data_IF_809446486116
#
_entry.id   IF_809446486116
#
_cell.length_a   1.000
_cell.length_b   1.000
_cell.length_c   1.000
_cell.angle_alpha   90.00
_cell.angle_beta   90.00
_cell.angle_gamma   90.00
#
_symmetry.space_group_name_H-M   'P 1'
#
loop_
_entity.id
_entity.type
_entity.pdbx_description
1 polymer ?
#
# COMPACT_ATOMS: atom_id res chain seq x y z
N UNK A 1 52.62 4.46 6.16
CA UNK A 1 51.01 4.05 6.15
C UNK A 1 50.29 4.97 5.74
N UNK A 2 49.96 5.12 4.25
CA UNK A 2 48.54 6.22 4.21
C UNK A 2 47.74 6.26 5.74
N UNK A 3 47.20 7.63 5.61
CA UNK A 3 46.41 7.75 6.64
C UNK A 3 44.93 7.65 5.83
N UNK A 4 43.53 7.19 7.04
CA UNK A 4 42.09 6.97 6.19
C UNK A 4 41.97 7.91 5.55
N UNK A 5 42.49 9.53 5.49
CA UNK A 5 42.05 10.59 4.49
C UNK A 5 42.84 10.21 3.61
N UNK A 6 44.34 10.27 3.45
CA UNK A 6 44.69 9.68 1.96
C UNK A 6 44.18 8.85 1.35
N UNK A 7 43.54 7.85 1.62
CA UNK A 7 43.33 6.20 1.44
C UNK A 7 41.50 7.29 0.72
N UNK A 8 41.05 7.79 1.20
CA UNK A 8 39.87 9.02 1.12
C UNK A 8 39.71 9.73 -0.32
N UNK A 9 40.88 10.44 -0.43
CA UNK A 9 41.03 11.07 -1.45
C UNK A 9 41.72 10.43 -2.64
N UNK A 10 42.84 9.53 -2.38
CA UNK A 10 42.51 8.09 -3.40
C UNK A 10 41.15 7.62 -4.04
N UNK A 11 40.63 7.16 -3.14
CA UNK A 11 39.28 7.08 -3.47
C UNK A 11 38.39 7.64 -3.98
N UNK A 12 38.36 9.06 -4.09
CA UNK A 12 37.54 10.15 -4.68
C UNK A 12 37.78 10.52 -5.69
N UNK A 13 39.27 10.31 -5.90
CA UNK A 13 40.11 10.37 -7.73
C UNK A 13 39.74 9.27 -8.12
N UNK A 14 40.00 8.10 -7.81
CA UNK A 14 39.46 6.91 -8.45
C UNK A 14 37.79 6.39 -9.11
N UNK A 15 37.17 7.05 -8.03
CA UNK A 15 35.97 6.93 -8.24
C UNK A 15 35.26 8.23 -8.87
N UNK A 16 36.29 9.05 -9.70
CA UNK A 16 35.98 10.68 -10.71
C UNK A 16 35.57 10.14 -12.09
N UNK A 17 36.08 8.88 -12.51
CA UNK A 17 35.93 8.74 -13.42
C UNK A 17 34.90 8.51 -14.12
N UNK A 18 33.98 7.56 -13.46
CA UNK A 18 32.69 6.92 -13.35
C UNK A 18 31.60 7.77 -12.91
N UNK A 19 30.79 7.63 -14.32
CA UNK A 19 28.89 7.36 -14.31
C UNK A 19 28.01 6.52 -13.40
N UNK A 20 28.86 5.95 -12.86
CA UNK A 20 27.92 4.60 -11.67
C UNK A 20 29.05 4.16 -11.28
N UNK A 21 28.74 3.76 -9.63
CA UNK A 21 30.00 2.93 -8.73
C UNK A 21 30.07 1.78 -9.73
N UNK A 22 31.18 0.81 -9.88
CA UNK A 22 30.93 -0.23 -10.06
C UNK A 22 30.20 -1.33 -9.08
N UNK A 23 29.38 -2.42 -9.20
CA UNK A 23 28.60 -3.19 -8.28
C UNK A 23 29.05 -2.93 -7.31
N UNK A 24 30.61 -3.85 -6.91
CA UNK A 24 31.22 -3.87 -6.35
C UNK A 24 31.71 -2.89 -5.16
N UNK A 25 31.41 -1.49 -5.43
CA UNK A 25 31.15 -0.20 -4.71
C UNK A 25 29.89 0.05 -4.20
N UNK A 26 28.97 -0.47 -4.66
CA UNK A 26 27.85 0.20 -4.77
C UNK A 26 26.38 0.51 -3.61
N UNK A 27 27.31 -0.62 -2.68
CA UNK A 27 26.25 -1.09 -1.42
C UNK A 27 26.57 -1.29 0.06
N UNK A 28 27.92 -2.04 -0.21
CA UNK A 28 28.15 -2.12 1.17
C UNK A 28 29.92 -1.27 1.21
N UNK A 29 30.80 -1.07 0.20
CA UNK A 29 32.04 -0.76 0.65
C UNK A 29 31.82 0.63 0.82
N UNK A 30 31.70 1.59 0.02
CA UNK A 30 31.30 3.19 0.93
C UNK A 30 30.61 2.83 1.71
N UNK A 31 29.32 2.48 2.02
CA UNK A 31 28.52 3.10 3.52
C UNK A 31 29.56 1.95 4.47
N UNK A 32 30.82 1.19 4.55
CA UNK A 32 31.48 0.41 5.20
C UNK A 32 32.56 1.31 5.40
N UNK A 33 32.99 2.17 4.26
CA UNK A 33 34.07 2.63 4.78
C UNK A 33 33.42 4.19 5.18
N UNK A 34 32.28 4.77 5.06
CA UNK A 34 31.79 5.67 5.14
C UNK A 34 31.94 5.83 7.03
N UNK A 35 30.67 4.49 7.21
CA UNK A 35 31.07 4.21 8.59
C UNK A 35 31.87 3.77 9.71
N UNK A 36 33.44 3.46 9.19
CA UNK A 36 34.38 3.62 9.12
C UNK A 36 35.51 4.95 9.74
N UNK A 37 34.88 6.11 9.53
CA UNK A 37 35.50 7.05 9.41
C UNK A 37 34.59 7.94 10.79
N UNK A 38 35.84 8.68 11.54
CA UNK A 38 35.73 9.18 13.20
C UNK A 38 35.51 10.74 12.80
N UNK A 39 35.28 11.01 11.48
CA UNK A 39 35.16 12.15 11.33
C UNK A 39 35.37 13.61 11.71
N UNK A 40 36.73 13.13 12.22
CA UNK A 40 37.05 13.79 12.92
C UNK A 40 38.08 15.52 12.08
N UNK A 41 38.47 16.43 12.63
CA UNK A 41 38.76 17.94 11.72
C UNK A 41 39.83 17.29 10.33
N UNK A 42 40.82 16.34 10.68
CA UNK A 42 41.37 15.99 9.06
C UNK A 42 40.52 15.57 8.17
N UNK A 43 39.34 14.71 8.47
CA UNK A 43 38.56 14.24 7.63
C UNK A 43 37.52 15.20 6.97
N UNK A 44 37.34 15.71 8.03
CA UNK A 44 36.14 17.18 7.68
C UNK A 44 36.81 18.31 6.49
N UNK A 45 38.14 18.34 6.89
CA UNK A 45 39.08 19.23 5.82
C UNK A 45 38.91 18.53 4.35
N UNK A 46 39.24 17.35 4.50
CA UNK A 46 39.14 16.46 3.43
C UNK A 46 37.60 16.70 2.20
N UNK A 47 36.70 16.44 3.26
CA UNK A 47 34.91 16.70 2.70
C UNK A 47 35.07 18.07 2.49
N UNK A 48 35.27 19.21 3.36
CA UNK A 48 34.92 20.54 2.71
C UNK A 48 36.01 20.63 0.96
N UNK A 49 37.15 20.13 1.17
CA UNK A 49 37.64 20.22 0.01
C UNK A 49 36.80 19.48 -1.24
N UNK A 50 36.25 18.52 -1.03
CA UNK A 50 35.02 17.80 -2.17
C UNK A 50 34.08 18.57 -2.18
N UNK A 51 33.29 19.36 -1.23
CA UNK A 51 32.07 19.68 -1.30
C UNK A 51 32.42 21.23 -2.43
N UNK A 52 33.65 21.93 -2.28
CA UNK A 52 33.87 22.45 -3.11
C UNK A 52 34.18 22.59 -4.02
N UNK A 53 34.83 21.78 -4.79
CA UNK A 53 35.48 21.71 -5.87
C UNK A 53 34.80 20.05 -6.41
N UNK A 54 33.45 19.66 -6.58
CA UNK A 54 32.48 19.18 -7.09
C UNK A 54 32.17 19.52 -7.83
N UNK A 55 32.33 18.52 -9.06
CA UNK A 55 31.73 19.25 -10.36
C UNK A 55 30.41 18.38 -10.90
N UNK A 56 29.26 19.29 -10.21
CA UNK A 56 27.95 18.82 -10.80
C UNK A 56 27.28 18.94 -11.90
N UNK A 57 28.06 19.18 -13.26
CA UNK A 57 28.02 18.99 -14.38
C UNK A 57 28.91 17.33 -14.66
N UNK A 58 29.82 16.76 -14.23
CA UNK A 58 30.47 15.46 -14.95
C UNK A 58 29.65 14.66 -14.26
N UNK A 59 30.96 13.50 -13.88
CA UNK A 59 30.09 12.38 -13.52
C UNK A 59 29.75 12.28 -12.33
N UNK A 60 28.33 11.14 -12.10
CA UNK A 60 27.40 10.65 -11.21
C UNK A 60 28.33 10.28 -9.62
N UNK A 61 29.09 9.16 -9.42
CA UNK A 61 29.70 8.69 -8.68
C UNK A 61 30.48 9.50 -7.28
N UNK A 62 31.09 10.24 -8.24
CA UNK A 62 31.65 11.35 -7.15
C UNK A 62 30.47 12.24 -6.26
N UNK A 63 29.62 12.81 -6.94
CA UNK A 63 28.16 13.17 -6.40
C UNK A 63 27.87 12.65 -5.45
N UNK A 64 27.44 11.17 -5.46
CA UNK A 64 26.80 10.16 -4.83
C UNK A 64 27.83 10.30 -3.57
N UNK A 65 29.19 10.15 -3.59
CA UNK A 65 30.14 9.90 -2.38
C UNK A 65 30.15 10.68 -1.77
N UNK A 66 30.28 12.46 -1.97
CA UNK A 66 30.14 13.34 -1.63
C UNK A 66 28.75 13.26 -0.55
N UNK A 67 27.22 12.84 -1.56
CA UNK A 67 26.14 12.62 -0.49
C UNK A 67 26.33 12.30 0.84
N UNK A 68 26.43 10.50 0.88
CA UNK A 68 26.90 9.61 1.79
C UNK A 68 27.60 10.20 2.51
N UNK A 69 29.10 11.01 2.50
CA UNK A 69 29.58 11.69 3.18
C UNK A 69 29.73 12.56 4.65
N UNK A 70 28.82 13.64 3.44
CA UNK A 70 27.49 14.66 3.93
C UNK A 70 26.91 14.42 5.09
N UNK A 71 25.87 13.46 4.67
CA UNK A 71 24.58 12.81 5.38
C UNK A 71 25.17 12.08 6.47
N UNK A 72 26.37 11.26 6.24
CA UNK A 72 26.89 10.52 7.88
C UNK A 72 27.56 11.62 8.89
N UNK A 73 28.67 12.60 8.10
CA UNK A 73 29.08 13.54 8.88
C UNK A 73 27.75 14.32 9.71
N UNK A 74 26.62 14.87 9.42
CA UNK A 74 25.67 15.41 9.14
C UNK A 74 25.17 14.33 11.00
N UNK A 75 24.45 13.05 10.61
CA UNK A 75 23.98 12.15 11.70
C UNK A 75 24.99 12.10 12.69
N UNK A 76 26.55 12.30 12.78
CA UNK A 76 27.47 12.34 13.31
C UNK A 76 27.88 13.46 14.32
N UNK A 77 26.64 14.77 14.12
CA UNK A 77 26.83 15.86 14.03
C UNK A 77 28.06 17.02 14.67
N UNK A 78 28.80 16.23 13.55
CA UNK A 78 30.13 17.16 13.29
C UNK A 78 30.36 17.85 12.16
N UNK A 79 29.08 18.12 11.33
CA UNK A 79 29.01 18.93 10.53
C UNK A 79 27.93 20.24 11.22
N UNK A 80 27.55 20.59 12.10
CA UNK A 80 26.54 21.35 12.79
C UNK A 80 27.33 23.18 12.41
N UNK A 81 28.52 23.34 12.24
CA UNK A 81 28.67 24.83 11.87
C UNK A 81 29.06 25.45 10.57
N UNK A 82 28.56 24.27 9.77
CA UNK A 82 28.71 24.50 7.93
C UNK A 82 27.26 24.86 7.30
N UNK A 83 26.98 25.46 7.85
CA UNK A 83 25.33 26.02 7.30
C UNK A 83 25.57 26.65 5.67
N UNK A 84 27.20 27.47 5.66
CA UNK A 84 27.60 27.85 4.64
C UNK A 84 27.31 26.75 3.24
N UNK A 85 28.55 26.49 3.60
CA UNK A 85 29.03 25.27 2.68
C UNK A 85 27.73 24.24 2.39
N UNK A 86 27.06 23.90 3.36
CA UNK A 86 25.65 22.90 3.29
C UNK A 86 24.65 23.50 2.27
N UNK A 87 24.49 24.73 2.07
CA UNK A 87 23.99 25.46 2.02
C UNK A 87 24.26 25.59 -0.03
N UNK A 88 25.43 25.75 0.12
CA UNK A 88 26.18 25.75 -1.09
C UNK A 88 26.00 24.94 -1.98
N UNK A 89 26.15 23.10 -1.43
CA UNK A 89 26.04 22.13 -1.70
C UNK A 89 24.96 21.59 -2.79
N UNK A 90 23.92 21.97 -1.29
CA UNK A 90 22.03 22.02 -2.15
C UNK A 90 21.96 22.60 -3.41
N UNK A 91 21.86 24.08 -3.20
CA UNK A 91 22.38 24.72 -4.13
C UNK A 91 22.31 24.23 -5.86
N UNK A 92 23.94 24.33 -5.46
CA UNK A 92 24.43 23.49 -7.10
C UNK A 92 23.83 22.07 -7.32
N UNK A 93 23.58 21.31 -6.50
CA UNK A 93 22.87 19.74 -5.92
C UNK A 93 21.66 19.73 -7.05
N UNK A 94 20.43 20.73 -6.77
CA UNK A 94 19.79 20.94 -7.83
C UNK A 94 19.76 21.09 -9.47
N UNK A 95 21.29 21.53 -9.83
CA UNK A 95 21.26 21.27 -11.43
C UNK A 95 21.28 20.13 -11.43
N UNK A 96 21.62 18.87 -10.74
CA UNK A 96 21.18 17.52 -11.05
C UNK A 96 20.03 16.89 -11.26
N UNK A 97 18.49 17.83 -10.83
CA UNK A 97 17.37 17.38 -11.21
C UNK A 97 17.12 17.17 -12.53
N UNK A 98 17.88 18.21 -13.28
CA UNK A 98 17.38 19.12 -15.01
C UNK A 98 17.86 17.02 -15.99
N UNK A 99 18.78 16.45 -15.16
CA UNK A 99 20.06 15.73 -15.76
C UNK A 99 18.73 14.14 -15.82
N UNK A 100 19.47 13.79 -17.49
CA UNK A 100 18.58 12.29 -17.41
C UNK A 100 18.57 11.65 -16.55
N UNK A 101 17.38 10.73 -15.81
CA UNK A 101 17.14 9.97 -14.24
C UNK A 101 18.41 9.28 -14.26
N UNK A 102 18.75 9.22 -13.09
CA UNK A 102 19.77 8.41 -12.19
C UNK A 102 19.20 7.74 -11.34
N UNK A 103 18.41 7.10 -11.12
CA UNK A 103 17.10 6.44 -9.79
C UNK A 103 18.39 6.69 -8.44
N UNK A 104 19.50 6.03 -8.54
CA UNK A 104 20.06 5.98 -7.81
C UNK A 104 20.97 6.84 -6.96
N UNK A 105 21.25 8.04 -8.00
CA UNK A 105 21.33 9.76 -7.79
C UNK A 105 19.82 10.28 -6.84
N UNK A 106 19.04 9.97 -7.21
CA UNK A 106 17.89 10.81 -6.85
C UNK A 106 17.32 10.14 -5.36
N UNK A 107 17.57 8.79 -5.41
CA UNK A 107 17.57 7.95 -3.94
C UNK A 107 18.56 8.77 -3.21
N UNK A 108 19.65 8.98 -3.12
CA UNK A 108 20.78 9.61 -2.48
C UNK A 108 20.45 10.61 -2.09
N UNK A 109 20.21 11.73 -3.12
CA UNK A 109 19.71 13.08 -2.71
C UNK A 109 18.74 13.33 -1.92
N UNK A 110 17.65 12.49 -2.50
CA UNK A 110 16.51 12.97 -1.35
C UNK A 110 16.79 12.03 -0.25
N UNK A 111 16.93 10.80 0.31
CA UNK A 111 17.68 11.00 1.53
C UNK A 111 18.24 12.03 2.21
N UNK A 112 19.41 12.68 1.78
CA UNK A 112 19.43 13.73 2.18
C UNK A 112 18.97 15.23 2.49
N UNK A 113 18.12 15.23 1.27
CA UNK A 113 17.00 15.98 1.26
C UNK A 113 15.97 16.15 2.22
N UNK A 114 16.03 14.96 3.02
CA UNK A 114 14.84 14.28 3.91
C UNK A 114 15.47 14.57 5.80
N UNK A 115 16.70 14.61 5.37
CA UNK A 115 17.44 15.08 6.53
C UNK A 115 16.97 15.97 7.54
N UNK A 116 16.25 16.49 8.51
CA UNK A 116 15.74 17.78 8.98
C UNK A 116 16.87 18.81 9.31
N UNK A 117 18.20 18.28 10.01
CA UNK A 117 19.35 19.67 9.30
C UNK A 117 19.53 19.98 8.36
N UNK A 118 19.42 19.28 7.65
CA UNK A 118 19.90 19.45 6.03
C UNK A 118 18.34 20.95 5.29
N UNK A 119 17.41 19.91 5.70
CA UNK A 119 15.97 20.79 5.58
C UNK A 119 16.29 22.25 5.92
N UNK A 120 16.53 22.35 7.46
CA UNK A 120 16.17 23.87 8.24
C UNK A 120 17.21 24.32 7.21
N UNK A 121 18.39 24.43 6.89
CA UNK A 121 19.61 25.04 6.34
C UNK A 121 18.83 26.10 5.20
N UNK A 122 17.78 26.16 4.80
CA UNK A 122 17.13 26.83 3.98
C UNK A 122 15.35 27.18 4.59
N UNK A 123 14.64 28.79 4.17
CA UNK A 123 13.24 28.91 4.12
C UNK A 123 12.83 27.11 3.49
N UNK A 124 11.26 27.32 3.57
CA UNK A 124 10.97 26.65 2.64
C UNK A 124 10.58 27.32 1.39
N UNK A 125 10.76 28.45 0.87
CA UNK A 125 10.30 29.06 -0.03
C UNK A 125 11.24 28.86 -1.36
N UNK A 126 12.64 28.78 -0.61
CA UNK A 126 13.92 28.46 -1.28
C UNK A 126 14.01 26.69 -1.55
N UNK A 127 13.24 26.32 -1.25
CA UNK A 127 12.66 24.45 -1.57
C UNK A 127 12.07 24.73 -3.07
N UNK A 128 11.17 25.40 -3.25
CA UNK A 128 9.84 25.76 -4.03
C UNK A 128 10.29 24.89 -5.68
N UNK A 129 11.78 25.47 -5.93
CA UNK A 129 12.63 24.34 -7.79
C UNK A 129 11.86 23.02 -7.43
N UNK A 130 12.95 22.22 -5.84
CA UNK A 130 12.69 21.00 -5.91
C UNK A 130 11.29 20.56 -5.54
N UNK A 131 10.67 20.95 -4.99
CA UNK A 131 9.02 20.89 -5.00
C UNK A 131 8.40 20.61 -5.97
N UNK A 132 8.61 21.77 -6.55
CA UNK A 132 8.05 21.34 -8.05
C UNK A 132 8.35 20.47 -9.21
N UNK A 133 9.67 20.11 -9.21
CA UNK A 133 10.08 19.33 -9.72
C UNK A 133 9.89 18.07 -9.05
N UNK A 134 9.15 17.71 -7.64
CA UNK A 134 9.15 16.63 -7.69
C UNK A 134 7.78 16.41 -7.13
N UNK A 135 6.81 17.25 -7.28
CA UNK A 135 4.93 17.70 -7.84
C UNK A 135 5.09 16.69 -9.43
N UNK A 136 5.83 17.66 -10.20
CA UNK A 136 5.90 16.73 -11.84
C UNK A 136 6.30 15.23 -12.08
N UNK A 137 6.98 14.48 -11.17
CA UNK A 137 7.63 13.54 -11.37
C UNK A 137 6.56 12.42 -10.61
N UNK A 138 5.65 13.14 -9.73
CA UNK A 138 4.35 11.92 -9.50
C UNK A 138 3.17 11.41 -10.55
N UNK A 139 3.59 12.70 -11.84
CA UNK A 139 2.83 12.35 -13.49
C UNK A 139 3.58 10.96 -14.09
N UNK A 140 4.96 10.36 -13.58
CA UNK A 140 5.75 9.38 -14.34
C UNK A 140 5.09 8.05 -13.97
N UNK A 141 4.82 7.57 -14.68
CA UNK A 141 3.38 6.14 -14.33
C UNK A 141 5.16 5.11 -14.00
N UNK A 142 6.16 5.57 -14.28
CA UNK A 142 7.60 4.77 -14.05
C UNK A 142 8.35 5.08 -13.10
N UNK A 143 7.86 5.91 -11.85
CA UNK A 143 8.07 5.93 -10.52
C UNK A 143 7.85 5.23 -9.49
N UNK A 144 8.98 4.72 -8.89
CA UNK A 144 8.53 3.31 -7.73
C UNK A 144 8.43 4.10 -6.52
N UNK A 145 7.60 3.01 -5.92
CA UNK A 145 7.16 2.93 -4.35
C UNK A 145 8.33 3.78 -4.03
N UNK A 146 9.27 3.57 -3.94
CA UNK A 146 10.46 3.89 -3.04
C UNK A 146 11.14 5.56 -3.22
N UNK A 147 10.67 5.55 -4.27
CA UNK A 147 10.86 7.33 -4.34
C UNK A 147 9.83 7.72 -4.02
N UNK A 148 8.47 7.60 -4.37
CA UNK A 148 7.40 8.25 -4.11
C UNK A 148 7.38 8.26 -2.48
N UNK A 149 7.93 7.69 -1.23
CA UNK A 149 7.77 7.76 -0.45
C UNK A 149 8.55 8.71 0.13
N UNK A 150 9.99 8.66 -0.70
CA UNK A 150 11.17 9.67 -0.15
C UNK A 150 10.37 11.07 -0.11
N UNK A 151 9.94 11.78 -1.98
CA UNK A 151 9.30 12.75 -1.96
C UNK A 151 8.22 12.89 -1.33
N UNK A 152 7.44 12.46 -0.63
CA UNK A 152 6.03 12.22 -0.38
C UNK A 152 6.99 13.02 1.21
N UNK A 153 8.07 12.08 2.17
CA UNK A 153 8.97 12.27 3.28
C UNK A 153 9.51 13.71 3.22
N UNK A 154 9.67 14.45 2.10
CA UNK A 154 10.31 15.61 1.73
C UNK A 154 9.38 17.06 1.90
N UNK A 155 8.23 17.01 0.96
CA UNK A 155 7.38 17.76 0.93
C UNK A 155 6.38 17.56 1.95
N UNK A 156 6.56 16.41 3.24
CA UNK A 156 5.47 16.73 4.33
C UNK A 156 6.52 17.62 5.71
N UNK A 157 7.57 17.51 5.09
CA UNK A 157 8.95 18.95 5.82
C UNK A 157 8.50 19.94 6.01
N UNK A 158 7.60 20.47 5.35
CA UNK A 158 6.81 21.79 4.70
C UNK A 158 6.21 22.07 6.28
N UNK A 159 6.37 22.63 7.45
CA UNK A 159 6.11 22.78 8.60
C UNK A 159 4.55 23.07 8.77
N UNK A 160 3.92 24.00 7.82
CA UNK A 160 2.99 24.14 8.11
C UNK A 160 1.95 24.25 6.81
N UNK A 161 0.39 24.40 7.15
CA UNK A 161 -0.80 24.19 5.71
C UNK A 161 -0.39 25.61 4.87
N UNK A 162 -0.07 26.92 6.02
CA UNK A 162 0.00 27.70 5.38
C UNK A 162 1.27 28.13 4.01
N UNK A 163 2.06 27.94 4.62
CA UNK A 163 3.13 27.51 3.54
C UNK A 163 2.75 26.59 2.68
N UNK A 164 2.67 25.23 2.94
CA UNK A 164 2.05 24.03 2.05
C UNK A 164 0.69 25.20 0.67
N UNK A 165 -0.08 25.94 1.07
CA UNK A 165 -0.85 26.48 0.32
C UNK A 165 0.21 27.28 -0.26
N UNK A 166 0.55 28.42 0.22
CA UNK A 166 1.86 29.24 -0.90
C UNK A 166 2.80 28.60 -1.39
N UNK A 167 3.00 27.64 -1.07
CA UNK A 167 3.75 26.76 -2.25
C UNK A 167 3.28 25.96 -3.79
N UNK A 168 1.69 26.32 -3.01
CA UNK A 168 0.99 25.28 -3.71
C UNK A 168 1.04 23.69 -3.79
N UNK A 169 1.44 22.79 -2.64
CA UNK A 169 0.74 21.79 -2.55
C UNK A 169 -0.11 21.02 -2.01
N UNK A 170 -0.94 21.72 -1.70
CA UNK A 170 -1.80 20.97 -1.70
C UNK A 170 -2.94 21.32 -2.55
N UNK A 171 -2.88 22.72 -3.55
CA UNK A 171 -3.77 22.85 -4.56
C UNK A 171 -3.10 21.97 -5.42
N UNK A 172 -1.83 21.49 -5.78
CA UNK A 172 -1.60 20.55 -6.64
C UNK A 172 -1.81 18.70 -5.85
N UNK A 173 -2.00 18.26 -4.76
CA UNK A 173 -2.20 17.33 -4.13
C UNK A 173 -3.61 16.87 -4.52
N UNK A 174 -4.32 17.84 -3.97
CA UNK A 174 -5.90 18.00 -4.65
C UNK A 174 -6.52 17.77 -5.79
N UNK A 175 -5.41 17.90 -7.44
CA UNK A 175 -5.57 17.85 -8.62
C UNK A 175 -6.31 15.99 -8.92
N UNK A 176 -7.41 16.50 -9.48
CA UNK A 176 -7.90 15.32 -10.02
C UNK A 176 -6.62 13.99 -10.98
N UNK A 177 -5.63 15.06 -11.35
CA UNK A 177 -4.39 14.44 -12.00
C UNK A 177 -3.73 14.09 -11.22
N UNK A 178 -3.80 14.09 -9.65
CA UNK A 178 -2.80 13.85 -8.72
C UNK A 178 -3.65 12.75 -7.17
N UNK A 179 -4.87 12.99 -7.70
CA UNK A 179 -5.65 12.65 -6.80
C UNK A 179 -5.07 11.25 -6.47
N UNK A 180 -4.70 10.34 -5.55
CA UNK A 180 -4.16 8.99 -5.66
C UNK A 180 -3.28 8.44 -3.92
N UNK A 181 -2.44 7.45 -4.06
CA UNK A 181 -2.14 7.00 -3.09
C UNK A 181 -1.24 7.94 -2.25
N UNK A 182 -0.35 8.82 -3.36
CA UNK A 182 0.40 9.34 -2.39
C UNK A 182 0.09 11.12 -2.20
N UNK A 183 -0.95 11.80 -2.90
CA UNK A 183 -1.04 12.74 -2.57
C UNK A 183 -1.93 13.01 -1.77
N UNK A 184 -2.70 11.55 -1.16
CA UNK A 184 -3.26 11.26 -0.15
C UNK A 184 -2.66 11.48 1.10
N UNK A 185 -1.62 10.89 1.03
CA UNK A 185 -0.40 11.41 2.12
C UNK A 185 -0.02 12.59 2.26
N UNK A 186 0.43 13.39 1.49
CA UNK A 186 0.56 14.74 1.63
C UNK A 186 -0.56 15.40 1.81
N UNK A 187 -2.16 15.10 1.74
CA UNK A 187 -3.33 15.76 2.19
C UNK A 187 -3.87 15.36 3.79
N UNK A 188 -3.08 14.17 4.07
CA UNK A 188 -3.32 13.24 5.56
C UNK A 188 -1.93 14.34 6.24
N UNK A 189 -1.10 14.78 6.26
CA UNK A 189 -0.58 15.40 6.66
C UNK A 189 -0.83 16.92 7.44
N UNK A 190 -1.67 17.40 6.56
CA UNK A 190 -1.95 18.72 6.18
C UNK A 190 -3.55 18.81 7.01
N UNK A 191 -4.14 17.73 7.35
CA UNK A 191 -5.92 17.03 6.97
C UNK A 191 -6.16 18.13 8.03
N UNK A 192 -5.82 18.98 9.67
CA UNK A 192 -6.14 19.11 10.39
C UNK A 192 -6.30 20.91 9.92
N UNK A 193 -5.69 21.53 9.35
CA UNK A 193 -5.72 22.60 8.62
C UNK A 193 -6.46 22.93 7.01
N UNK A 194 -7.30 21.84 6.80
CA UNK A 194 -7.41 22.12 5.58
C UNK A 194 -9.13 22.75 5.60
N UNK A 195 -9.29 23.75 4.44
CA UNK A 195 -10.56 24.30 4.22
C UNK A 195 -11.80 23.70 3.90
N UNK A 196 -12.91 23.67 4.39
CA UNK A 196 -14.01 22.87 3.66
C UNK A 196 -14.10 23.04 2.46
N UNK A 197 -13.97 23.86 1.50
CA UNK A 197 -13.71 24.15 0.07
C UNK A 197 -12.19 22.69 -0.47
N UNK A 198 -11.34 22.81 0.23
CA UNK A 198 -10.26 22.25 -0.28
C UNK A 198 -10.78 20.71 0.17
N UNK A 199 -11.29 20.68 1.49
CA UNK A 199 -12.09 18.68 1.68
C UNK A 199 -13.04 19.08 0.28
N UNK A 200 -13.74 19.70 -0.16
CA UNK A 200 -15.29 19.42 -0.81
C UNK A 200 -14.36 19.26 -2.66
N UNK A 201 -13.18 19.62 -2.60
CA UNK A 201 -12.22 19.78 -4.00
C UNK A 201 -11.63 18.61 -4.20
N UNK A 202 -11.19 18.22 -3.13
CA UNK A 202 -10.50 16.50 -2.59
C UNK A 202 -11.55 15.23 -3.15
N UNK A 203 -12.83 15.48 -2.53
CA UNK A 203 -13.65 14.57 -2.36
C UNK A 203 -14.56 14.25 -3.61
N UNK A 204 -14.69 15.70 -4.36
CA UNK A 204 -15.08 15.65 -6.09
C UNK A 204 -14.16 15.14 -6.72
N UNK A 205 -12.53 15.38 -7.09
CA UNK A 205 -11.78 14.94 -7.92
C UNK A 205 -11.49 13.54 -7.55
N UNK A 206 -11.82 12.93 -5.86
CA UNK A 206 -11.34 11.76 -5.65
C UNK A 206 -12.82 10.74 -6.32
N UNK A 207 -13.86 11.25 -6.02
CA UNK A 207 -15.18 10.89 -6.86
C UNK A 207 -14.93 10.47 -8.66
N UNK A 208 -14.42 11.89 -8.83
CA UNK A 208 -14.58 11.37 -10.60
C UNK A 208 -12.77 10.88 -10.99
N UNK A 209 -11.80 11.05 -10.37
CA UNK A 209 -10.81 10.74 -11.07
C UNK A 209 -11.12 9.28 -11.70
N UNK A 210 -10.04 9.04 -12.45
CA UNK A 210 -10.22 7.70 -12.92
C UNK A 210 -8.51 6.85 -12.89
N UNK A 211 -7.78 7.40 -11.77
CA UNK A 211 -6.44 6.85 -11.63
C UNK A 211 -6.84 5.11 -10.52
N UNK A 212 -6.12 4.51 -10.69
CA UNK A 212 -6.35 3.48 -10.06
C UNK A 212 -6.27 3.38 -8.44
N UNK A 213 -6.78 3.20 -7.73
CA UNK A 213 -7.31 3.91 -6.16
C UNK A 213 -6.67 2.90 -5.28
N UNK A 214 -5.89 3.82 -4.22
CA UNK A 214 -5.34 2.92 -3.45
C UNK A 214 -6.40 3.64 -1.60
N UNK A 215 -6.40 2.68 -0.75
CA UNK A 215 -6.79 2.65 0.86
C UNK A 215 -5.99 4.15 1.19
N UNK A 216 -4.98 4.75 1.09
CA UNK A 216 -4.99 5.82 2.15
C UNK A 216 -5.55 7.13 1.58
N UNK A 217 -6.35 6.95 0.38
CA UNK A 217 -7.04 8.15 0.03
C UNK A 217 -8.85 8.45 1.07
N UNK A 218 -9.13 7.01 0.86
CA UNK A 218 -10.32 7.40 1.59
C UNK A 218 -9.94 6.91 2.94
N UNK A 219 -8.77 6.89 3.88
CA UNK A 219 -8.53 7.16 4.83
C UNK A 219 -8.38 9.04 5.03
N UNK A 220 -8.02 9.47 4.55
CA UNK A 220 -7.59 10.96 3.66
C UNK A 220 -9.54 11.45 4.30
N UNK A 221 -10.42 10.69 3.54
CA UNK A 221 -12.26 11.05 3.56
C UNK A 221 -12.45 11.20 5.02
N UNK A 222 -12.19 10.09 5.23
CA UNK A 222 -12.31 9.83 6.52
C UNK A 222 -12.27 10.33 7.55
N UNK A 223 -10.97 10.70 7.62
CA UNK A 223 -9.81 11.88 8.65
C UNK A 223 -10.67 13.43 8.44
N UNK A 224 -11.18 13.51 7.26
CA UNK A 224 -11.46 14.86 7.05
C UNK A 224 -13.21 14.95 7.56
N UNK A 225 -13.51 13.71 7.47
CA UNK A 225 -15.11 14.13 7.75
C UNK A 225 -15.29 14.42 9.30
N UNK A 226 -14.42 13.18 10.25
CA UNK A 226 -13.77 13.52 11.47
C UNK A 226 -13.13 14.67 11.94
N UNK A 227 -12.63 15.41 10.72
CA UNK A 227 -12.26 17.06 11.51
C UNK A 227 -13.15 18.06 11.26
N UNK A 228 -14.07 18.25 9.61
CA UNK A 228 -15.27 18.75 9.71
C UNK A 228 -16.58 17.98 9.26
N UNK A 229 -17.28 17.41 10.39
CA UNK A 229 -18.52 16.97 10.50
C UNK A 229 -19.66 17.58 9.02
N UNK A 230 -19.05 18.65 8.78
CA UNK A 230 -20.29 19.57 7.54
C UNK A 230 -19.98 18.77 6.39
N UNK A 231 -18.82 18.34 6.14
CA UNK A 231 -18.24 17.19 4.73
C UNK A 231 -19.01 16.53 4.61
N UNK A 232 -19.86 16.68 3.26
CA UNK A 232 -20.56 15.91 2.47
C UNK A 232 -20.03 15.16 1.74
N UNK A 233 -19.87 13.57 1.83
CA UNK A 233 -19.10 12.58 1.15
C UNK A 233 -20.67 12.12 0.20
N UNK A 234 -20.58 12.63 -1.19
CA UNK A 234 -22.58 11.63 -2.10
C UNK A 234 -22.19 10.17 -1.41
N UNK A 235 -23.17 9.94 -1.72
CA UNK A 235 -23.20 7.58 -1.37
C UNK A 235 -24.11 7.48 -2.75
N UNK A 236 -24.49 8.43 -3.11
CA UNK A 236 -25.58 7.85 -4.32
C UNK A 236 -24.89 7.51 -5.88
N UNK A 237 -25.40 6.57 -6.53
CA UNK A 237 -23.91 5.75 -7.50
C UNK A 237 -23.99 6.93 -8.65
N UNK A 238 -24.90 7.54 -9.19
CA UNK A 238 -24.80 8.49 -9.64
C UNK A 238 -23.90 9.81 -9.97
N UNK A 239 -23.31 9.96 -8.49
CA UNK A 239 -22.30 10.72 -7.90
C UNK A 239 -20.52 10.15 -8.38
N UNK A 240 -20.74 9.36 -8.97
CA UNK A 240 -19.56 8.33 -8.76
C UNK A 240 -19.12 7.86 -10.38
N UNK A 241 -17.61 8.30 -10.52
CA UNK A 241 -17.15 7.42 -11.92
C UNK A 241 -17.02 6.34 -11.86
N UNK A 242 -16.33 5.45 -10.75
CA UNK A 242 -16.30 3.91 -10.49
C UNK A 242 -17.17 3.36 -9.18
N UNK A 243 -17.73 3.00 -9.40
CA UNK A 243 -18.78 1.76 -8.27
C UNK A 243 -18.12 1.19 -7.34
N UNK A 244 -16.82 0.45 -7.97
CA UNK A 244 -16.40 -0.56 -6.21
C UNK A 244 -16.18 0.51 -5.61
N UNK A 245 -15.17 1.62 -6.21
CA UNK A 245 -14.81 2.90 -4.88
C UNK A 245 -16.27 3.29 -3.82
N UNK A 246 -16.87 3.63 -4.77
CA UNK A 246 -18.29 4.20 -4.12
C UNK A 246 -18.42 3.07 -2.94
N UNK A 247 -18.37 1.98 -3.33
CA UNK A 247 -18.70 0.96 -2.23
C UNK A 247 -17.55 0.37 -0.81
N UNK A 248 -16.36 0.62 -1.85
CA UNK A 248 -15.56 0.89 -0.47
C UNK A 248 -15.28 1.89 0.63
N UNK A 249 -16.04 3.22 0.08
CA UNK A 249 -16.28 4.25 1.22
C UNK A 249 -17.46 4.22 2.34
N UNK A 250 -18.47 3.32 1.25
CA UNK A 250 -19.50 3.09 2.28
C UNK A 250 -19.41 1.89 3.46
N UNK A 251 -18.76 1.05 2.66
CA UNK A 251 -18.33 -0.24 3.66
C UNK A 251 -17.45 0.64 4.41
N UNK A 252 -17.00 1.50 4.62
CA UNK A 252 -15.60 2.21 5.53
C UNK A 252 -16.39 2.81 6.33
N UNK A 253 -17.23 3.95 6.32
CA UNK A 253 -17.95 4.25 6.58
C UNK A 253 -19.02 3.70 7.59
N UNK A 254 -19.34 2.88 6.96
CA UNK A 254 -19.87 1.48 8.56
C UNK A 254 -19.42 0.53 8.95
N UNK A 255 -17.55 0.06 8.81
CA UNK A 255 -16.94 -0.46 9.16
C UNK A 255 -15.69 0.03 9.44
N UNK A 256 -14.94 1.26 10.47
CA UNK A 256 -14.28 1.95 10.82
C UNK A 256 -12.96 0.73 11.03
N UNK A 257 -12.11 -0.15 10.23
CA UNK A 257 -11.43 -1.47 10.61
C UNK A 257 -10.76 -0.29 11.61
N UNK A 258 -10.17 -0.88 12.99
CA UNK A 258 -9.08 -0.42 13.78
C UNK A 258 -8.72 0.66 13.67
N UNK A 259 -8.81 1.95 14.04
CA UNK A 259 -8.62 2.86 14.85
C UNK A 259 -9.12 3.32 16.34
N UNK A 260 -8.47 3.35 16.85
CA UNK A 260 -8.75 3.99 18.40
C UNK A 260 -9.60 5.26 18.28
N UNK A 261 -9.06 5.68 17.35
CA UNK A 261 -9.85 6.65 17.23
C UNK A 261 -11.55 7.10 16.58
N UNK A 262 -11.26 6.11 15.62
CA UNK A 262 -13.19 5.91 14.62
C UNK A 262 -13.87 5.47 15.47
N UNK A 263 -13.61 4.93 16.49
CA UNK A 263 -14.83 4.27 17.52
C UNK A 263 -15.45 5.18 17.89
N UNK A 264 -15.20 6.93 18.31
CA UNK A 264 -15.97 7.45 18.58
C UNK A 264 -16.76 8.55 17.51
N UNK A 265 -16.97 8.20 16.13
CA UNK A 265 -17.75 8.56 15.32
C UNK A 265 -18.58 7.67 15.11
N UNK A 266 -19.98 8.43 16.23
CA UNK A 266 -21.39 8.19 15.95
C UNK A 266 -21.12 9.01 14.44
N UNK A 267 -20.54 8.22 13.36
CA UNK A 267 -21.54 8.48 12.35
C UNK A 267 -22.53 7.68 12.11
N UNK A 268 -23.91 8.81 12.16
CA UNK A 268 -24.95 8.50 11.87
C UNK A 268 -25.26 8.61 10.35
N UNK A 269 -24.38 7.40 9.77
CA UNK A 269 -24.86 6.90 8.66
C UNK A 269 -26.77 7.40 8.85
N UNK A 270 -27.82 8.28 8.13
CA UNK A 270 -28.85 7.93 7.38
C UNK A 270 -29.39 7.03 6.84
N UNK A 271 -30.42 5.91 7.02
CA UNK A 271 -30.77 5.29 6.08
C UNK A 271 -29.73 4.06 6.04
N UNK A 272 -28.74 3.29 7.12
CA UNK A 272 -27.97 2.05 6.36
C UNK A 272 -28.95 0.87 5.72
N UNK A 273 -30.02 0.76 6.04
CA UNK A 273 -30.49 -0.21 5.36
C UNK A 273 -30.79 0.12 3.81
N UNK A 274 -30.65 1.34 3.57
CA UNK A 274 -31.00 1.90 2.03
C UNK A 274 -29.68 2.29 1.03
N UNK A 275 -28.78 2.64 2.09
CA UNK A 275 -27.57 2.29 1.14
C UNK A 275 -26.89 0.73 1.16
N UNK A 276 -27.13 -0.14 2.22
CA UNK A 276 -26.68 -1.83 2.43
C UNK A 276 -27.71 -2.16 0.88
N UNK A 277 -29.05 -1.86 0.82
CA UNK A 277 -30.12 -2.29 -0.23
C UNK A 277 -29.20 -1.73 -1.96
N UNK A 278 -28.49 -0.47 -1.41
CA UNK A 278 -27.93 0.39 -2.73
C UNK A 278 -26.35 -0.62 -3.06
N UNK A 279 -25.98 -1.05 -2.27
CA UNK A 279 -24.41 -1.96 -2.48
C UNK A 279 -25.42 -3.18 -2.88
N UNK A 280 -26.12 -3.94 -2.36
CA UNK A 280 -26.63 -5.04 -2.93
C UNK A 280 -27.12 -4.89 -4.38
N UNK A 281 -27.03 -4.11 -4.64
CA UNK A 281 -27.97 -3.94 -6.31
C UNK A 281 -26.79 -3.25 -7.08
N UNK A 282 -25.44 -2.95 -7.03
CA UNK A 282 -24.49 -2.45 -7.58
C UNK A 282 -23.75 -3.67 -8.10
N UNK A 283 -23.63 -3.63 -9.26
CA UNK A 283 -22.86 -4.58 -9.94
C UNK A 283 -21.27 -4.23 -9.31
N UNK A 284 -21.11 -4.70 -8.45
CA UNK A 284 -19.75 -5.10 -7.60
C UNK A 284 -19.47 -6.36 -7.17
N UNK A 285 -18.01 -6.23 -6.92
CA UNK A 285 -17.76 -8.07 -6.98
C UNK A 285 -17.80 -8.32 -5.35
N UNK A 286 -18.39 -9.56 -5.30
CA UNK A 286 -18.87 -10.46 -4.23
C UNK A 286 -18.29 -10.05 -2.68
N UNK A 287 -17.12 -10.14 -2.56
CA UNK A 287 -16.29 -9.79 -1.57
C UNK A 287 -16.66 -8.63 -1.13
N UNK A 288 -16.86 -7.56 -1.89
CA UNK A 288 -17.36 -6.02 -1.60
C UNK A 288 -18.22 -5.92 -0.87
N UNK A 289 -19.25 -7.08 -1.32
CA UNK A 289 -20.51 -7.18 -0.71
C UNK A 289 -21.12 -7.87 0.90
N UNK A 290 -19.53 -8.33 0.88
CA UNK A 290 -19.17 -9.86 2.27
C UNK A 290 -19.03 -8.89 2.81
N UNK A 291 -17.98 -7.50 2.75
CA UNK A 291 -17.76 -6.47 3.78
C UNK A 291 -19.44 -5.88 4.61
N UNK A 292 -20.34 -5.93 4.11
CA UNK A 292 -21.47 -5.62 4.43
C UNK A 292 -22.06 -6.29 5.35
N UNK A 293 -21.77 -7.76 5.53
CA UNK A 293 -22.53 -9.10 5.87
C UNK A 293 -23.38 -8.64 7.64
N UNK A 294 -22.30 -7.81 8.34
CA UNK A 294 -22.73 -7.36 9.94
C UNK A 294 -24.22 -6.66 9.62
N UNK A 295 -24.13 -6.04 8.97
CA UNK A 295 -25.35 -4.31 8.89
C UNK A 295 -26.51 -5.12 7.76
N UNK A 296 -26.33 -6.22 7.61
CA UNK A 296 -27.22 -6.60 6.49
C UNK A 296 -28.76 -7.45 7.61
N UNK A 297 -30.00 -6.62 7.16
CA UNK A 297 -31.38 -7.29 7.77
C UNK A 297 -31.51 -9.10 7.26
N UNK A 298 -32.69 -9.55 7.08
CA UNK A 298 -32.38 -10.84 7.54
C UNK A 298 -32.82 -11.00 5.04
N UNK A 299 -33.68 -9.85 5.13
CA UNK A 299 -33.87 -9.88 3.86
C UNK A 299 -33.08 -9.58 2.70
N UNK A 300 -31.81 -8.69 3.29
CA UNK A 300 -30.44 -8.54 2.81
C UNK A 300 -29.52 -9.50 2.47
N UNK A 301 -29.30 -10.32 3.47
CA UNK A 301 -28.28 -11.74 3.43
C UNK A 301 -29.22 -12.39 2.89
N UNK A 302 -30.54 -12.85 2.68
CA UNK A 302 -31.19 -14.02 1.79
C UNK A 302 -30.20 -13.24 0.45
N UNK A 303 -30.66 -12.04 -0.40
CA UNK A 303 -30.09 -11.13 -1.85
C UNK A 303 -29.00 -11.67 -2.05
N UNK A 304 -27.79 -11.38 -0.82
CA UNK A 304 -26.48 -11.71 -0.73
C UNK A 304 -26.23 -13.05 -1.14
N UNK A 305 -26.98 -13.71 -0.69
CA UNK A 305 -26.78 -15.35 -0.16
C UNK A 305 -26.88 -16.28 -1.93
N UNK A 306 -28.33 -15.84 -2.20
CA UNK A 306 -28.58 -15.99 -3.51
C UNK A 306 -27.44 -15.48 -4.31
N UNK A 307 -27.04 -14.18 -4.18
CA UNK A 307 -25.95 -14.01 -5.19
C UNK A 307 -24.64 -15.13 -5.12
N UNK A 308 -23.88 -15.57 -3.56
CA UNK A 308 -23.80 -15.75 -3.74
C UNK A 308 -23.24 -17.78 -4.05
N UNK A 309 -24.54 -18.14 -4.16
CA UNK A 309 -24.77 -19.53 -4.55
C UNK A 309 -24.91 -19.43 -6.19
N UNK A 310 -25.53 -18.31 -6.76
CA UNK A 310 -25.36 -18.13 -8.20
C UNK A 310 -23.59 -17.86 -8.61
N UNK A 311 -22.90 -17.26 -8.09
CA UNK A 311 -21.56 -16.65 -8.23
C UNK A 311 -20.97 -18.27 -8.29
N UNK A 312 -20.90 -18.97 -6.84
CA UNK A 312 -20.32 -20.66 -6.77
C UNK A 312 -20.42 -21.56 -8.08
N UNK A 313 -21.81 -21.05 -9.13
CA UNK A 313 -21.74 -22.41 -9.74
C UNK A 313 -21.08 -21.47 -10.83
N UNK A 314 -20.46 -20.12 -10.99
CA UNK A 314 -19.65 -19.84 -12.74
C UNK A 314 -18.12 -21.02 -12.54
N UNK A 315 -17.89 -21.28 -13.36
CA UNK A 315 -16.50 -21.87 -14.17
C UNK A 315 -15.62 -20.69 -13.66
N UNK A 316 -14.83 -20.57 -12.97
CA UNK A 316 -13.47 -19.38 -12.40
C UNK A 316 -13.11 -20.39 -11.34
N UNK A 317 -11.20 -20.07 -11.52
CA UNK A 317 -10.42 -20.88 -10.50
C UNK A 317 -10.81 -20.06 -9.19
N UNK A 318 -11.16 -18.74 -9.42
CA UNK A 318 -11.45 -17.70 -7.99
C UNK A 318 -12.64 -17.59 -7.37
N UNK A 319 -13.14 -18.76 -8.10
CA UNK A 319 -14.46 -18.97 -6.71
C UNK A 319 -14.18 -19.29 -5.46
N UNK A 320 -13.10 -20.41 -5.41
CA UNK A 320 -12.44 -20.81 -4.30
C UNK A 320 -12.05 -20.08 -3.10
N UNK A 321 -11.60 -18.84 -3.72
CA UNK A 321 -11.31 -17.68 -2.80
C UNK A 321 -11.95 -17.04 -2.53
N UNK A 322 -12.91 -16.25 -2.92
CA UNK A 322 -13.77 -15.64 -2.62
C UNK A 322 -14.95 -16.51 -1.41
N UNK A 323 -15.17 -17.21 -1.97
CA UNK A 323 -16.20 -18.41 -1.07
C UNK A 323 -15.45 -18.39 0.04
N UNK A 324 -14.14 -19.19 0.54
CA UNK A 324 -13.58 -19.05 1.06
C UNK A 324 -12.75 -17.90 2.19
N UNK A 325 -12.93 -16.68 1.96
CA UNK A 325 -13.09 -15.70 2.51
C UNK A 325 -14.39 -15.28 2.91
N UNK A 326 -16.20 -15.06 2.16
CA UNK A 326 -17.13 -15.53 2.87
C UNK A 326 -17.33 -16.45 3.70
N UNK A 327 -16.62 -17.75 4.06
CA UNK A 327 -16.69 -18.84 4.92
C UNK A 327 -16.30 -18.24 6.66
N UNK A 328 -15.63 -16.68 6.37
CA UNK A 328 -15.22 -16.71 7.95
C UNK A 328 -16.04 -15.57 8.75
N UNK A 329 -17.28 -14.85 8.00
CA UNK A 329 -18.09 -14.18 7.96
C UNK A 329 -19.14 -14.72 8.50
N UNK A 330 -19.66 -15.90 7.56
CA UNK A 330 -21.30 -16.04 7.48
C UNK A 330 -21.30 -16.92 8.65
N UNK A 331 -20.81 -17.54 9.55
CA UNK A 331 -20.99 -18.24 10.82
C UNK A 331 -22.02 -17.58 11.42
N UNK A 332 -22.07 -16.16 11.45
CA UNK A 332 -23.16 -15.38 12.67
C UNK A 332 -24.46 -15.13 11.54
N UNK A 333 -24.48 -15.04 10.54
CA UNK A 333 -25.84 -15.22 9.52
C UNK A 333 -26.35 -16.25 8.88
N UNK A 334 -25.74 -17.50 8.20
CA UNK A 334 -26.01 -18.53 7.82
C UNK A 334 -26.29 -19.56 8.83
N UNK A 335 -27.48 -20.22 8.70
CA UNK A 335 -27.97 -21.52 8.86
C UNK A 335 -26.69 -22.93 8.11
N UNK A 336 -26.37 -23.96 9.63
CA UNK A 336 -25.62 -25.31 8.38
C UNK A 336 -26.65 -25.82 7.43
N UNK A 337 -27.61 -25.39 7.10
CA UNK A 337 -29.15 -25.69 6.26
C UNK A 337 -28.25 -24.42 4.79
N UNK A 338 -28.45 -23.37 5.04
CA UNK A 338 -27.87 -22.91 3.84
C UNK A 338 -26.02 -22.96 3.20
N UNK A 339 -25.19 -23.18 4.24
CA UNK A 339 -23.89 -23.43 4.12
C UNK A 339 -23.95 -24.85 3.06
N UNK A 340 -24.64 -25.80 3.42
CA UNK A 340 -24.49 -26.85 2.96
C UNK A 340 -24.77 -26.61 1.62
N UNK A 341 -25.94 -25.81 1.02
CA UNK A 341 -26.55 -25.62 0.08
C UNK A 341 -25.16 -24.70 -0.85
N UNK A 342 -24.09 -24.04 -0.41
CA UNK A 342 -23.67 -23.34 -0.63
C UNK A 342 -22.24 -24.54 -1.32
N UNK A 343 -22.19 -25.55 -0.41
CA UNK A 343 -21.24 -26.86 -0.91
C UNK A 343 -21.71 -27.46 -2.33
N UNK A 344 -23.04 -27.31 -1.99
CA UNK A 344 -23.64 -28.55 -3.09
C UNK A 344 -23.37 -27.16 -4.42
N UNK A 345 -23.81 -26.47 -4.42
CA UNK A 345 -23.29 -24.94 -5.24
C UNK A 345 -21.94 -25.14 -5.82
N UNK A 346 -21.39 -25.54 -5.21
CA UNK A 346 -19.72 -25.39 -5.59
C UNK A 346 -19.31 -26.55 -6.53
N UNK A 347 -20.31 -28.08 -6.31
CA UNK A 347 -19.71 -28.89 -7.38
C UNK A 347 -18.81 -29.93 -7.25
N UNK A 348 -17.75 -29.79 -8.24
CA UNK A 348 -16.62 -30.79 -8.08
C UNK A 348 -15.64 -29.63 -7.63
N UNK A 349 -15.61 -28.43 -7.39
CA UNK A 349 -14.79 -27.62 -6.86
C UNK A 349 -13.98 -27.92 -5.80
N UNK A 350 -15.31 -28.38 -4.98
CA UNK A 350 -14.91 -28.83 -3.35
C UNK A 350 -13.41 -28.97 -3.11
N UNK A 351 -12.54 -30.08 -4.09
CA UNK A 351 -11.16 -30.51 -3.93
C UNK A 351 -10.66 -29.54 -3.68
N UNK A 352 -10.73 -28.62 -2.57
CA UNK A 352 -9.61 -27.43 -2.31
C UNK A 352 -9.62 -27.63 -0.63
N UNK A 353 -8.48 -27.82 -0.28
CA UNK A 353 -8.31 -28.18 1.25
C UNK A 353 -8.54 -27.08 1.87
N UNK A 354 -8.04 -25.22 1.36
CA UNK A 354 -8.77 -24.12 2.41
C UNK A 354 -10.12 -24.62 2.16
N UNK A 355 -10.96 -24.51 1.66
CA UNK A 355 -12.68 -24.44 1.90
C UNK A 355 -12.77 -25.29 2.57
N UNK A 356 -12.44 -26.62 2.92
CA UNK A 356 -12.70 -27.68 3.75
C UNK A 356 -12.38 -27.30 5.40
N UNK A 357 -10.90 -26.87 5.04
CA UNK A 357 -10.57 -26.42 6.34
C UNK A 357 -10.98 -24.63 7.37
N UNK A 358 -11.56 -24.17 6.51
CA UNK A 358 -12.37 -23.03 6.82
C UNK A 358 -13.49 -22.68 6.93
N UNK A 359 -14.48 -24.37 6.29
CA UNK A 359 -15.75 -24.65 7.30
C UNK A 359 -15.65 -25.08 8.10
N UNK A 360 -14.21 -26.09 8.36
CA UNK A 360 -13.98 -26.83 9.42
C UNK A 360 -13.62 -25.70 10.66
N UNK A 361 -13.42 -24.75 10.94
CA UNK A 361 -13.21 -23.26 11.57
C UNK A 361 -14.26 -22.73 11.99
N UNK A 362 -15.10 -22.36 11.45
CA UNK A 362 -16.46 -22.14 11.16
C UNK A 362 -17.29 -22.27 11.35
N UNK A 363 -17.27 -23.60 11.47
CA UNK A 363 -18.60 -24.54 12.12
C UNK A 363 -18.08 -25.68 12.93
N UNK A 364 -17.06 -25.75 12.93
CA UNK A 364 -16.46 -27.14 14.03
C UNK A 364 -16.25 -27.84 13.61
N UNK A 365 -15.11 -28.85 13.80
CA UNK A 365 -14.56 -30.35 13.82
C UNK A 365 -15.39 -31.21 13.37
N UNK A 366 -16.39 -31.26 13.86
CA UNK A 366 -17.32 -31.93 13.24
C UNK A 366 -18.67 -31.27 12.26
N UNK A 367 -18.35 -30.37 11.82
CA UNK A 367 -19.59 -29.92 10.98
C UNK A 367 -19.95 -30.89 9.63
N UNK A 368 -19.40 -31.55 9.61
CA UNK A 368 -19.37 -32.27 8.38
C UNK A 368 -20.47 -34.22 9.10
N UNK A 369 -20.72 -33.91 9.78
CA UNK A 369 -21.31 -35.07 10.97
C UNK A 369 -22.93 -34.39 10.81
N UNK A 370 -23.04 -32.95 10.48
CA UNK A 370 -25.17 -32.98 10.78
C UNK A 370 -25.12 -33.26 9.45
N UNK A 371 -26.83 -33.71 9.44
CA UNK A 371 -27.62 -34.50 8.65
C UNK A 371 -27.35 -33.76 7.70
N UNK A 372 -27.22 -32.08 7.49
CA UNK A 372 -27.47 -31.23 6.44
C UNK A 372 -26.15 -31.42 5.29
N UNK A 373 -25.03 -32.08 5.62
CA UNK A 373 -24.18 -32.09 4.42
C UNK A 373 -23.71 -33.33 4.32
N UNK A 374 -24.99 -34.35 5.00
CA UNK A 374 -25.01 -35.72 4.32
C UNK A 374 -24.63 -35.96 3.08
N UNK A 375 -25.46 -35.44 1.83
CA UNK A 375 -25.27 -35.57 0.34
C UNK A 375 -23.97 -34.71 -0.04
N UNK A 376 -23.05 -33.82 0.52
CA UNK A 376 -21.85 -33.67 0.42
C UNK A 376 -21.09 -34.73 0.93
N UNK A 377 -20.76 -34.96 2.18
CA UNK A 377 -20.18 -36.23 2.30
C UNK A 377 -20.54 -37.49 1.64
N UNK A 378 -21.14 -37.97 0.77
CA UNK A 378 -21.32 -39.21 0.08
C UNK A 378 -20.90 -38.86 -1.33
N UNK A 379 -20.49 -37.67 -1.80
CA UNK A 379 -20.27 -36.62 -3.32
C UNK A 379 -18.40 -36.55 -3.12
N UNK A 380 -18.14 -35.82 -1.76
CA UNK A 380 -16.96 -35.74 -1.72
C UNK A 380 -15.92 -37.67 -1.56
N UNK A 381 -16.90 -38.31 -0.51
CA UNK A 381 -16.17 -39.80 -0.48
C UNK A 381 -16.01 -39.99 -2.02
N UNK A 382 -16.93 -39.81 -2.51
CA UNK A 382 -16.98 -40.58 -4.06
C UNK A 382 -15.72 -39.85 -5.07
N UNK A 383 -15.63 -38.40 -5.09
CA UNK A 383 -14.63 -37.96 -5.53
C UNK A 383 -13.65 -37.78 -5.24
N UNK A 384 -13.08 -38.12 -3.96
CA UNK A 384 -12.07 -39.21 -2.87
C UNK A 384 -11.89 -40.36 -3.77
N UNK A 385 -12.46 -40.83 -3.59
CA UNK A 385 -12.06 -42.85 -4.50
C UNK A 385 -11.79 -42.54 -5.61
N UNK A 386 -12.62 -41.52 -6.69
CA UNK A 386 -12.30 -41.62 -7.75
C UNK A 386 -10.84 -40.60 -8.19
N UNK A 387 -10.43 -40.45 -7.27
CA UNK A 387 -8.89 -39.28 -7.56
C UNK A 387 -8.26 -40.20 -6.71
N UNK A 388 -8.15 -41.31 -6.24
CA UNK A 388 -7.20 -42.00 -5.85
C UNK A 388 -6.97 -43.81 -6.94
N UNK A 389 -8.29 -43.76 -7.34
CA UNK A 389 -8.12 -44.83 -8.58
C UNK A 389 -7.82 -43.97 -9.74
N UNK A 390 -7.61 -42.75 -9.98
CA UNK A 390 -7.29 -42.56 -11.21
C UNK A 390 -5.63 -41.99 -11.44
N UNK A 391 -5.05 -42.74 -12.69
CA UNK A 391 -3.78 -43.11 -13.30
C UNK A 391 -3.08 -42.01 -12.68
N UNK A 392 -1.53 -42.20 -12.04
CA UNK A 392 -0.88 -41.39 -10.93
C UNK A 392 0.48 -40.64 -12.45
N UNK A 393 -0.75 -39.78 -13.06
CA UNK A 393 -0.06 -38.38 -13.87
C UNK A 393 0.62 -37.12 -13.07
N UNK A 394 1.24 -36.68 -13.49
CA UNK A 394 1.58 -35.19 -13.35
C UNK A 394 0.37 -34.36 -13.02
N UNK A 395 -0.51 -34.17 -13.68
CA UNK A 395 -1.76 -33.87 -13.91
C UNK A 395 -2.80 -34.15 -12.32
N UNK A 396 -2.29 -35.15 -12.11
CA UNK A 396 -3.19 -35.61 -10.80
C UNK A 396 -2.72 -35.77 -9.58
N UNK A 397 -1.35 -35.82 -9.38
CA UNK A 397 -0.85 -35.93 -8.22
C UNK A 397 -0.80 -34.57 -7.32
N UNK A 398 -0.94 -33.36 -7.38
CA UNK A 398 -1.66 -32.52 -7.24
C UNK A 398 -2.59 -32.83 -6.45
N UNK A 399 -3.43 -33.04 -7.11
CA UNK A 399 -5.45 -33.50 -6.27
C UNK A 399 -5.03 -34.52 -5.38
N UNK A 400 -4.37 -35.66 -5.28
CA UNK A 400 -4.19 -37.01 -4.78
C UNK A 400 -3.71 -35.98 -3.30
N UNK A 401 -2.71 -35.15 -3.04
CA UNK A 401 -2.14 -34.81 -2.45
C UNK A 401 -3.12 -34.22 -1.44
N UNK A 402 -3.73 -33.40 -2.40
CA UNK A 402 -4.74 -32.65 -1.31
C UNK A 402 -5.84 -33.55 -0.93
N UNK A 403 -6.41 -34.64 -1.50
CA UNK A 403 -7.47 -35.75 -1.27
C UNK A 403 -6.62 -36.39 0.01
N UNK A 404 -5.80 -36.77 0.22
CA UNK A 404 -4.97 -37.81 1.23
C UNK A 404 -4.75 -36.61 2.78
N UNK A 405 -4.51 -35.30 2.41
CA UNK A 405 -4.21 -34.48 3.50
C UNK A 405 -6.01 -34.35 4.25
N UNK A 406 -6.69 -34.17 3.00
CA UNK A 406 -8.17 -33.80 3.89
C UNK A 406 -8.86 -35.18 3.93
N UNK A 407 -8.63 -36.51 3.76
CA UNK A 407 -9.22 -38.10 4.61
C UNK A 407 -7.89 -37.63 5.78
N UNK A 408 -7.13 -37.53 5.64
CA UNK A 408 -6.23 -37.48 7.51
C UNK A 408 -6.34 -36.57 8.35
N UNK A 409 -7.38 -34.95 7.77
CA UNK A 409 -7.62 -34.21 8.34
C UNK A 409 -9.23 -34.49 8.97
N UNK A 410 -9.85 -35.22 7.96
CA UNK A 410 -11.48 -35.58 7.90
C UNK A 410 -11.48 -37.06 7.58
N UNK A 411 -11.42 -37.89 8.90
CA UNK A 411 -11.77 -39.29 8.57
C UNK A 411 -13.18 -39.41 8.08
N UNK A 412 -14.32 -38.98 8.70
CA UNK A 412 -15.43 -39.07 8.25
C UNK A 412 -15.68 -38.89 6.41
N UNK A 413 -14.50 -38.69 5.88
CA UNK A 413 -14.55 -38.72 4.37
C UNK A 413 -13.72 -40.17 3.21
N UNK A 414 -13.26 -41.00 4.40
CA UNK A 414 -12.71 -42.08 4.32
C UNK A 414 -14.09 -42.74 3.33
N UNK A 415 -13.34 -43.68 2.32
CA UNK A 415 -14.59 -44.67 1.38
C UNK A 415 -14.86 -45.53 2.62
N UNK A 416 -16.27 -45.95 2.78
CA UNK A 416 -17.11 -46.68 4.00
C UNK A 416 -16.33 -47.90 3.21
N UNK A 417 -15.70 -48.74 3.35
CA UNK A 417 -15.29 -50.29 3.34
C UNK A 417 -16.33 -50.93 2.56
N UNK A 418 -16.53 -50.90 1.08
CA UNK A 418 -17.36 -51.53 0.42
C UNK A 418 -17.47 -53.19 1.02
#
# INVERSE_FOLDING_TARGET
MATLDHLLEELFEACSVFDKFPVSFNRTLIDELVDCLDFEEPTLTVIRKFVRNLDFEGKLAPIRMVIRLLDAAIKNNKFRNEDDLLLEFIQKSEAILSRPRNRLLLQDLFNFYTNPVVFAVREPESWLVVIRWVMNEFADEYLSCFHIDLFVKFICQIPSAAEARRLNIISEAISPDLVGSFSARIIYNYAQDLTIDECNTFVNNFRLSSLGYRWPAIRVLLKMRELHPSLVIPLAPASWTEENRRVDVICRLLFPMDFDTLKMMDVQLENVEALVDSVLDSPVDIDLKEKMLDHMNERQFEKYFDELLSFAKIESNDVNIHVTSALRSLPQHATRQKVAQLFEALGDKILDLALILNLSLAYGSNAFDFPEFEKFKDRYSKLVSDAIKAPVGESNAERIITVLECMKLFPCFLPVKA
#
